data_IF_007803111002
#
_entry.id   IF_007803111002
#
_cell.length_a   1.000
_cell.length_b   1.000
_cell.length_c   1.000
_cell.angle_alpha   90.00
_cell.angle_beta   90.00
_cell.angle_gamma   90.00
#
_symmetry.space_group_name_H-M   'P 1'
#
loop_
_entity.id
_entity.type
_entity.pdbx_description
1 polymer ?
#
# COMPACT_ATOMS: atom_id res chain seq x y z
N UNK A 1 3.04 -22.46 23.77
CA UNK A 1 4.36 -22.18 24.05
C UNK A 1 3.72 -20.39 24.47
N UNK A 2 4.12 -20.49 25.44
CA UNK A 2 4.35 -18.65 26.09
C UNK A 2 5.03 -17.97 25.06
N UNK A 3 4.77 -16.70 24.08
CA UNK A 3 5.45 -16.16 23.50
C UNK A 3 5.78 -15.06 24.84
N UNK A 4 7.53 -15.00 24.82
CA UNK A 4 8.17 -14.62 25.71
C UNK A 4 8.77 -12.66 25.12
N UNK A 5 9.73 -12.21 26.09
CA UNK A 5 10.32 -10.92 25.28
C UNK A 5 11.10 -11.05 24.05
N UNK A 6 11.00 -11.73 22.94
CA UNK A 6 11.83 -12.05 21.47
C UNK A 6 11.25 -11.65 20.44
N UNK A 7 11.29 -11.04 19.83
CA UNK A 7 11.30 -10.60 18.73
C UNK A 7 11.94 -11.39 17.46
N UNK A 8 10.77 -12.32 16.67
CA UNK A 8 11.86 -12.83 15.99
C UNK A 8 10.80 -12.47 14.39
N UNK A 9 11.17 -11.75 13.50
CA UNK A 9 11.11 -11.20 12.49
C UNK A 9 10.57 -12.08 11.48
N UNK A 10 11.00 -13.20 10.76
CA UNK A 10 10.81 -13.88 9.94
C UNK A 10 9.56 -14.75 10.28
N UNK A 11 8.79 -14.92 11.78
CA UNK A 11 7.68 -15.32 12.09
C UNK A 11 6.62 -14.37 11.68
N UNK A 12 7.09 -13.18 11.46
CA UNK A 12 6.14 -12.21 10.86
C UNK A 12 5.56 -12.35 9.42
N UNK A 13 6.67 -12.39 8.73
CA UNK A 13 7.31 -12.40 7.51
C UNK A 13 7.88 -11.50 6.67
N UNK A 14 8.49 -11.38 5.60
CA UNK A 14 8.86 -10.06 5.00
C UNK A 14 7.91 -9.04 4.62
N UNK A 15 6.69 -9.52 4.33
CA UNK A 15 5.77 -8.67 3.88
C UNK A 15 4.84 -8.32 4.90
N UNK A 16 4.95 -7.64 6.00
CA UNK A 16 4.77 -6.68 7.16
C UNK A 16 3.37 -6.32 6.72
N UNK A 17 2.50 -6.96 7.40
CA UNK A 17 0.63 -5.69 6.71
C UNK A 17 0.36 -6.47 5.75
N UNK A 18 0.37 -7.24 4.61
CA UNK A 18 0.32 -7.70 3.41
C UNK A 18 -1.14 -7.77 4.24
N UNK A 19 -2.00 -7.73 3.74
CA UNK A 19 -3.70 -8.27 3.46
C UNK A 19 -4.58 -7.82 2.08
N UNK A 20 -5.71 -8.06 1.69
CA UNK A 20 -6.80 -8.38 1.42
C UNK A 20 -7.84 -7.41 1.88
N UNK A 21 -8.23 -6.31 1.23
CA UNK A 21 -9.47 -5.19 1.49
C UNK A 21 -10.26 -5.18 -0.05
N UNK A 22 -11.48 -5.39 0.42
CA UNK A 22 -12.56 -5.66 -0.44
C UNK A 22 -13.51 -4.65 -0.56
N UNK A 23 -14.05 -4.00 -1.28
CA UNK A 23 -15.28 -2.98 -1.40
C UNK A 23 -16.22 -3.43 -2.86
N UNK A 24 -17.66 -3.37 -2.23
CA UNK A 24 -18.75 -3.12 -2.84
C UNK A 24 -18.72 -2.16 -3.63
N UNK A 25 -18.79 -2.22 -5.14
CA UNK A 25 -19.12 -0.67 -5.79
C UNK A 25 -20.79 -1.24 -6.11
N UNK A 26 -21.08 0.21 -6.19
CA UNK A 26 -22.44 0.77 -6.13
C UNK A 26 -23.53 0.24 -7.38
N UNK A 27 -22.65 -0.15 -8.64
CA UNK A 27 -23.49 -1.01 -9.56
C UNK A 27 -22.48 -2.35 -10.55
N UNK A 28 -23.38 -2.65 -11.21
CA UNK A 28 -23.10 -4.06 -11.71
C UNK A 28 -22.78 -3.91 -12.96
N UNK A 29 -21.27 -4.69 -12.93
CA UNK A 29 -20.27 -4.68 -14.34
C UNK A 29 -20.72 -5.13 -15.44
N UNK A 30 -20.82 -4.80 -16.64
CA UNK A 30 -20.99 -5.52 -18.16
C UNK A 30 -19.43 -6.40 -18.18
N UNK A 31 -19.53 -7.48 -18.18
CA UNK A 31 -19.01 -8.27 -18.60
C UNK A 31 -18.92 -8.35 -19.49
N UNK A 32 -17.60 -7.98 -20.58
CA UNK A 32 -16.88 -8.05 -21.44
C UNK A 32 -15.56 -7.95 -21.38
N UNK A 33 -14.69 -8.75 -22.18
CA UNK A 33 -13.36 -9.01 -22.62
C UNK A 33 -12.59 -7.44 -22.96
N UNK A 34 -13.27 -6.89 -23.73
CA UNK A 34 -12.84 -5.36 -23.78
C UNK A 34 -12.54 -4.49 -22.47
N UNK A 35 -14.10 -4.95 -21.56
CA UNK A 35 -13.79 -3.95 -20.22
C UNK A 35 -12.92 -4.18 -19.49
N UNK A 36 -12.76 -5.77 -19.35
CA UNK A 36 -11.27 -6.14 -18.32
C UNK A 36 -9.61 -5.76 -19.15
N UNK A 37 -9.56 -5.33 -20.53
CA UNK A 37 -8.21 -5.41 -20.73
C UNK A 37 -8.78 -3.69 -20.68
N UNK A 38 -9.16 -3.19 -20.57
CA UNK A 38 -9.14 -1.40 -20.54
C UNK A 38 -9.40 -1.22 -18.92
N UNK A 39 -9.15 -2.00 -18.20
CA UNK A 39 -9.23 -2.11 -16.77
C UNK A 39 -7.96 -2.49 -16.24
N UNK A 40 -7.22 -4.03 -16.99
CA UNK A 40 -5.73 -3.68 -16.32
C UNK A 40 -4.73 -2.87 -17.18
N UNK A 41 -5.26 -2.22 -17.99
CA UNK A 41 -4.22 -1.56 -19.03
C UNK A 41 -4.71 0.07 -18.47
N UNK A 42 -5.78 0.33 -18.19
CA UNK A 42 -5.39 1.32 -16.83
C UNK A 42 -5.07 1.66 -15.25
N UNK A 43 -4.98 0.37 -14.77
CA UNK A 43 -4.17 0.39 -13.51
C UNK A 43 -3.28 0.02 -13.75
N UNK A 44 -2.19 -0.63 -15.10
CA UNK A 44 -0.53 -0.66 -15.27
C UNK A 44 -0.58 0.52 -15.19
N UNK A 45 -1.36 1.51 -15.94
CA UNK A 45 -0.86 3.52 -16.39
C UNK A 45 -0.49 4.14 -15.11
N UNK A 46 -1.70 3.36 -14.23
CA UNK A 46 -1.74 4.42 -13.02
C UNK A 46 -1.47 4.00 -11.51
N UNK A 47 -0.85 2.51 -11.33
CA UNK A 47 -0.68 1.91 -10.12
C UNK A 47 0.83 1.59 -10.71
N UNK A 48 1.97 2.32 -9.71
CA UNK A 48 3.28 1.40 -10.19
C UNK A 48 3.08 0.38 -9.53
N UNK A 49 4.08 -0.95 -10.23
CA UNK A 49 4.83 -2.08 -9.56
C UNK A 49 5.32 -2.65 -10.03
N UNK A 50 6.25 -3.58 -9.03
CA UNK A 50 7.49 -4.19 -9.32
C UNK A 50 8.83 -3.31 -8.30
N UNK A 51 9.89 -3.16 -9.52
CA UNK A 51 10.81 -1.65 -9.35
C UNK A 51 9.85 -0.26 -9.26
N UNK A 52 9.06 0.00 -9.84
CA UNK A 52 8.31 1.31 -9.95
C UNK A 52 8.32 2.20 -8.99
N UNK A 53 8.24 3.29 -8.94
CA UNK A 53 7.92 3.86 -8.07
C UNK A 53 7.23 5.29 -8.50
N UNK A 54 5.94 6.02 -7.75
CA UNK A 54 5.81 8.01 -8.58
C UNK A 54 6.94 9.01 -8.86
N UNK A 55 6.61 9.11 -10.09
CA UNK A 55 7.97 9.93 -10.02
C UNK A 55 7.72 11.22 -9.07
N UNK A 56 6.78 12.02 -8.50
CA UNK A 56 6.28 12.55 -7.97
C UNK A 56 5.16 12.10 -6.36
N UNK A 57 5.75 12.45 -4.94
CA UNK A 57 5.40 11.80 -3.95
C UNK A 57 3.78 12.31 -3.63
N UNK A 58 2.93 11.34 -3.43
CA UNK A 58 1.49 12.05 -3.56
C UNK A 58 1.52 12.96 -2.33
N UNK A 59 0.33 13.83 -2.48
CA UNK A 59 0.08 14.97 -1.44
C UNK A 59 0.04 14.89 0.15
N UNK A 60 0.84 15.69 0.52
CA UNK A 60 1.01 15.08 2.25
C UNK A 60 0.19 15.13 2.72
N UNK A 61 -1.32 15.93 2.16
CA UNK A 61 -2.54 15.51 3.49
C UNK A 61 -3.24 14.24 2.75
N UNK A 62 -2.91 13.85 2.04
CA UNK A 62 -3.43 12.19 1.94
C UNK A 62 -2.40 11.24 2.30
N UNK A 63 -1.09 11.33 2.88
CA UNK A 63 -0.04 10.58 3.27
C UNK A 63 -0.82 10.46 4.76
N UNK A 64 -0.94 12.01 5.64
CA UNK A 64 -1.78 12.24 6.62
C UNK A 64 -2.81 11.09 6.66
N UNK A 65 -3.78 11.32 5.49
CA UNK A 65 -5.03 10.14 5.43
C UNK A 65 -5.10 9.24 5.99
N UNK A 66 -3.85 8.57 4.99
CA UNK A 66 -3.21 6.87 4.91
C UNK A 66 -2.41 6.67 6.43
N UNK A 67 -2.16 7.74 6.78
CA UNK A 67 -1.49 7.22 8.07
C UNK A 67 -2.17 7.30 9.05
N UNK A 68 -3.26 8.24 9.55
CA UNK A 68 -4.40 8.07 10.39
C UNK A 68 -5.23 6.79 10.55
N UNK A 69 -5.22 5.84 9.39
CA UNK A 69 -6.05 4.82 9.33
C UNK A 69 -4.78 3.77 10.25
N UNK A 70 -3.61 4.21 10.58
CA UNK A 70 -2.85 2.71 10.79
C UNK A 70 -3.43 2.65 11.89
N UNK A 71 -3.12 1.65 13.39
CA UNK A 71 -2.71 1.54 14.46
C UNK A 71 -1.10 2.06 15.25
N UNK A 72 -0.79 2.67 13.89
CA UNK A 72 0.57 3.68 14.70
C UNK A 72 0.09 5.21 15.29
N UNK A 73 -0.94 5.42 14.44
CA UNK A 73 -1.28 6.62 14.81
C UNK A 73 -1.83 6.77 16.35
N UNK A 74 -2.49 5.65 16.79
CA UNK A 74 -2.54 5.82 18.30
C UNK A 74 -1.52 5.83 19.10
N UNK A 75 -0.45 5.91 18.51
CA UNK A 75 0.86 6.11 19.43
C UNK A 75 1.45 6.86 19.21
N UNK A 76 1.65 7.52 17.98
CA UNK A 76 2.58 8.56 17.11
C UNK A 76 1.94 9.69 16.77
N UNK A 77 2.05 10.79 16.33
CA UNK A 77 1.39 11.88 15.24
C UNK A 77 2.48 11.76 13.86
N UNK A 78 1.44 12.09 12.78
CA UNK A 78 2.53 12.33 11.82
C UNK A 78 3.70 13.07 11.59
N UNK A 79 3.45 14.25 12.13
CA UNK A 79 5.32 14.62 12.24
C UNK A 79 6.02 14.10 12.83
N UNK A 80 6.06 13.40 13.98
CA UNK A 80 7.35 12.36 14.44
C UNK A 80 7.45 11.39 13.64
N UNK A 81 6.47 10.85 13.15
CA UNK A 81 6.92 9.07 12.53
C UNK A 81 7.81 9.85 10.94
N UNK A 82 7.41 11.26 10.19
CA UNK A 82 8.02 12.11 9.14
C UNK A 82 9.63 11.74 9.89
N UNK A 83 9.63 12.42 11.00
CA UNK A 83 11.07 12.96 11.49
C UNK A 83 11.75 11.50 11.73
N UNK A 84 11.24 10.46 12.17
CA UNK A 84 11.54 9.09 12.19
C UNK A 84 11.98 8.50 11.45
N UNK A 85 11.28 8.74 9.45
CA UNK A 85 11.77 8.27 8.51
C UNK A 85 12.98 9.09 7.92
N UNK A 86 12.58 10.19 8.07
CA UNK A 86 14.06 11.09 7.67
C UNK A 86 15.32 11.25 8.65
N UNK A 87 15.58 10.55 9.78
CA UNK A 87 16.11 10.00 10.18
C UNK A 87 17.31 8.68 10.04
N UNK A 88 16.41 7.99 9.56
CA UNK A 88 17.14 6.63 8.87
C UNK A 88 18.22 6.28 7.76
N UNK A 89 17.77 7.58 6.74
CA UNK A 89 18.80 7.78 6.08
C UNK A 89 18.41 8.62 5.09
N UNK A 90 19.37 9.49 4.11
CA UNK A 90 18.72 10.85 3.26
C UNK A 90 18.24 10.04 1.98
N UNK A 91 18.37 8.95 1.32
CA UNK A 91 17.66 8.61 0.86
C UNK A 91 16.13 8.31 0.59
N UNK A 92 15.77 7.62 1.43
CA UNK A 92 14.79 7.25 2.28
C UNK A 92 13.67 8.52 2.65
N UNK A 93 13.69 9.67 2.04
CA UNK A 93 13.06 10.63 2.08
C UNK A 93 12.06 10.78 0.80
N UNK A 94 12.41 10.55 -0.33
CA UNK A 94 12.01 10.92 -1.37
C UNK A 94 11.21 9.19 -2.12
N UNK A 95 11.65 8.51 -1.19
CA UNK A 95 10.98 7.02 -1.74
C UNK A 95 9.68 6.73 -0.70
N UNK A 96 9.80 7.20 0.63
CA UNK A 96 8.21 6.27 1.08
C UNK A 96 6.90 7.46 0.57
N UNK A 97 7.08 8.45 -0.06
CA UNK A 97 5.85 9.40 -0.65
C UNK A 97 5.60 9.11 -1.81
N UNK A 98 6.75 7.96 -2.36
CA UNK A 98 6.70 7.83 -4.12
C UNK A 98 6.23 6.34 -3.77
N UNK A 99 6.88 5.62 -3.35
CA UNK A 99 5.89 4.50 -2.62
C UNK A 99 4.61 4.24 -2.27
N UNK A 100 4.16 5.41 -1.81
CA UNK A 100 2.75 5.17 -0.87
C UNK A 100 1.64 4.54 -2.69
N UNK A 101 1.06 3.47 -2.22
CA UNK A 101 0.19 3.30 -3.44
C UNK A 101 1.03 2.56 -4.66
N UNK A 102 1.83 1.97 -4.76
CA UNK A 102 2.13 1.27 -5.54
C UNK A 102 2.01 -0.29 -5.31
N UNK A 103 2.29 -1.30 -5.81
CA UNK A 103 1.88 -2.44 -5.60
C UNK A 103 3.13 -3.02 -4.86
N UNK A 104 4.75 -2.55 -4.91
CA UNK A 104 5.56 -3.12 -5.37
C UNK A 104 5.89 -4.58 -6.15
N UNK A 105 6.70 -5.17 -5.27
CA UNK A 105 7.18 -6.68 -5.75
C UNK A 105 6.19 -8.31 -5.28
N UNK A 106 6.41 -9.18 -6.39
CA UNK A 106 5.59 -10.35 -5.89
C UNK A 106 4.13 -10.43 -5.78
N UNK A 107 3.35 -10.65 -5.50
CA UNK A 107 2.21 -10.96 -5.26
C UNK A 107 0.78 -10.57 -4.80
N UNK A 108 0.73 -9.33 -5.06
CA UNK A 108 -0.02 -8.08 -4.94
C UNK A 108 -0.67 -8.16 -6.35
N UNK A 109 -2.07 -8.06 -6.23
CA UNK A 109 -2.77 -7.69 -7.29
C UNK A 109 -4.21 -6.79 -6.97
N UNK A 110 -4.59 -6.25 -7.96
CA UNK A 110 -6.07 -5.63 -8.14
C UNK A 110 -6.57 -6.41 -9.02
N UNK A 111 -8.13 -6.99 -8.12
CA UNK A 111 -8.97 -7.81 -8.81
C UNK A 111 -10.32 -6.85 -8.68
N UNK A 112 -11.30 -7.64 -9.93
CA UNK A 112 -12.80 -7.44 -9.96
C UNK A 112 -13.27 -8.75 -9.81
N UNK A 113 -14.45 -9.47 -8.70
CA UNK A 113 -15.05 -10.40 -8.78
C UNK A 113 -16.37 -9.62 -8.60
N UNK A 114 -17.39 -11.03 -8.45
CA UNK A 114 -18.23 -11.18 -8.27
C UNK A 114 -19.03 -12.08 -7.54
N UNK A 115 -19.94 -12.16 -6.80
CA UNK A 115 -20.42 -13.12 -5.66
C UNK A 115 -21.32 -14.05 -6.61
N UNK A 116 -21.13 -14.78 -5.88
CA UNK A 116 -22.08 -16.62 -6.13
C UNK A 116 -23.52 -16.31 -6.25
#
# INVERSE_FOLDING_TARGET
>A
AKMTDLLIPTLIGVDIGCGVSTVKIPFKIQKSHQLFEQFDAFLRAKVPSGPDMRDKAIPMQLQQKIFSKTNLSQKMKFPEFQKLLHQKQEHFRDDFGTAMGTMGGGNHFIEVNEDS
#
